data_IF_903071011562
#
_entry.id   IF_903071011562
#
_cell.length_a   1.000
_cell.length_b   1.000
_cell.length_c   1.000
_cell.angle_alpha   90.00
_cell.angle_beta   90.00
_cell.angle_gamma   90.00
#
_symmetry.space_group_name_H-M   'P 1'
#
loop_
_entity.id
_entity.type
_entity.pdbx_description
1 polymer ?
#
# COMPACT_ATOMS: atom_id res chain seq x y z
N UNK A 1 7.49 10.13 -13.02
CA UNK A 1 7.41 10.02 -11.98
C UNK A 1 5.83 10.62 -11.69
N UNK A 2 5.51 11.60 -12.24
CA UNK A 2 4.13 12.77 -11.98
C UNK A 2 3.31 12.04 -12.51
N UNK A 3 3.18 11.49 -13.53
CA UNK A 3 2.57 10.64 -14.37
C UNK A 3 1.14 9.41 -13.40
N UNK A 4 2.29 8.71 -12.70
CA UNK A 4 1.87 7.85 -11.90
C UNK A 4 1.06 8.45 -10.57
N UNK A 5 1.36 9.50 -10.16
CA UNK A 5 0.67 10.68 -9.23
C UNK A 5 -0.57 11.23 -9.56
N UNK A 6 -1.07 10.67 -11.24
CA UNK A 6 -2.03 11.07 -11.90
C UNK A 6 -3.42 10.12 -11.08
N UNK A 7 -4.11 11.29 -10.64
CA UNK A 7 -5.61 9.91 -10.12
C UNK A 7 -5.50 9.44 -11.12
N UNK A 8 -6.02 8.56 -11.30
CA UNK A 8 -6.52 7.18 -12.20
C UNK A 8 -7.88 6.52 -11.36
N UNK A 9 -8.83 5.84 -11.73
CA UNK A 9 -9.73 5.35 -10.75
C UNK A 9 -9.27 3.40 -11.38
N UNK A 10 -7.69 3.74 -11.21
CA UNK A 10 -6.95 2.37 -11.59
C UNK A 10 -6.10 1.83 -10.87
N UNK A 11 -6.50 0.69 -10.20
CA UNK A 11 -5.10 0.45 -9.48
C UNK A 11 -4.13 0.13 -10.11
N UNK A 12 -2.74 1.01 -9.67
CA UNK A 12 -1.55 0.73 -10.89
C UNK A 12 -0.46 1.25 -9.20
N UNK A 13 0.16 0.28 -9.64
CA UNK A 13 1.71 0.11 -8.80
C UNK A 13 2.82 0.12 -9.28
N UNK A 14 4.15 -0.11 -8.89
CA UNK A 14 5.31 0.72 -9.37
C UNK A 14 6.04 -0.73 -8.89
N UNK A 15 6.70 -1.05 -9.61
CA UNK A 15 7.64 -2.30 -9.06
C UNK A 15 9.15 -1.93 -9.52
N UNK A 16 10.09 -2.62 -9.01
CA UNK A 16 11.32 -2.12 -9.26
C UNK A 16 11.91 -3.37 -8.64
N UNK A 17 12.97 -3.85 -9.59
CA UNK A 17 13.57 -5.40 -9.16
C UNK A 17 13.38 -6.30 -10.09
N UNK A 18 12.31 -6.55 -10.88
CA UNK A 18 11.82 -7.89 -11.05
C UNK A 18 12.39 -8.61 -12.47
N UNK A 19 12.56 -7.76 -13.39
CA UNK A 19 13.66 -7.73 -14.04
C UNK A 19 14.80 -6.74 -14.39
N UNK A 20 15.94 -7.29 -13.73
CA UNK A 20 16.94 -5.99 -13.27
C UNK A 20 16.91 -5.15 -12.65
N UNK A 21 17.88 -4.23 -12.61
CA UNK A 21 17.27 -2.83 -12.17
C UNK A 21 16.70 -1.84 -12.56
N UNK A 22 15.54 -2.50 -13.58
CA UNK A 22 14.61 -1.40 -13.69
C UNK A 22 12.67 -1.03 -13.46
N UNK A 23 12.56 -0.35 -13.64
CA UNK A 23 11.16 0.47 -13.51
C UNK A 23 9.85 -0.39 -14.27
N UNK A 24 9.06 -0.63 -13.67
CA UNK A 24 7.97 -0.93 -14.20
C UNK A 24 6.62 -1.09 -13.88
N UNK A 25 5.27 -0.69 -14.37
CA UNK A 25 4.08 -0.50 -13.87
C UNK A 25 3.33 -1.49 -14.31
N UNK A 26 2.44 -2.00 -12.86
CA UNK A 26 1.65 -3.03 -13.26
C UNK A 26 0.48 -2.09 -12.86
N UNK A 27 -0.48 -2.42 -13.92
CA UNK A 27 -2.13 -1.38 -13.60
C UNK A 27 -3.27 -3.36 -13.64
N UNK A 28 -4.26 -2.85 -12.85
CA UNK A 28 -4.98 -3.96 -12.54
C UNK A 28 -6.19 -4.13 -13.39
N UNK A 29 -6.04 -5.36 -14.44
CA UNK A 29 -6.37 -5.45 -15.87
C UNK A 29 -7.95 -5.74 -15.62
N UNK A 30 -8.07 -6.67 -14.34
CA UNK A 30 -9.56 -7.24 -13.91
C UNK A 30 -9.76 -6.76 -12.38
N UNK A 31 -10.83 -6.13 -12.49
CA UNK A 31 -10.91 -5.68 -10.25
C UNK A 31 -12.05 -7.24 -10.12
N UNK A 32 -12.40 -7.46 -10.74
CA UNK A 32 -13.73 -8.16 -10.35
C UNK A 32 -13.22 -9.48 -9.73
N UNK A 33 -11.77 -9.76 -10.51
CA UNK A 33 -11.43 -11.23 -9.91
C UNK A 33 -10.36 -10.81 -9.23
N UNK A 34 -9.75 -9.84 -8.89
CA UNK A 34 -8.91 -9.51 -7.52
C UNK A 34 -9.95 -9.02 -6.69
N UNK A 35 -10.91 -8.37 -6.59
CA UNK A 35 -11.95 -8.65 -5.38
C UNK A 35 -12.52 -9.92 -5.01
N UNK A 36 -12.19 -11.06 -5.77
CA UNK A 36 -12.37 -12.75 -4.87
C UNK A 36 -11.73 -12.97 -4.44
N UNK A 37 -10.61 -12.38 -4.73
CA UNK A 37 -9.52 -12.77 -3.67
C UNK A 37 -8.58 -12.04 -2.35
N UNK A 38 -10.02 -11.35 -2.25
CA UNK A 38 -9.89 -10.64 -1.21
C UNK A 38 -10.54 -10.51 0.30
N UNK A 39 -10.74 -10.82 1.19
CA UNK A 39 -11.07 -11.46 2.44
C UNK A 39 -12.84 -10.91 2.21
N UNK A 40 -13.98 -11.81 2.56
CA UNK A 40 -15.03 -11.08 2.09
C UNK A 40 -15.30 -10.28 3.04
N UNK A 41 -15.40 -9.56 4.20
CA UNK A 41 -15.38 -8.75 4.91
C UNK A 41 -14.94 -7.30 4.53
N UNK A 42 -14.90 -6.88 3.36
CA UNK A 42 -14.29 -5.71 2.99
C UNK A 42 -14.94 -5.18 2.29
N UNK A 43 -14.74 -3.50 2.06
CA UNK A 43 -15.70 -2.56 1.14
C UNK A 43 -15.15 -2.75 -0.12
N UNK A 44 -15.72 -2.46 -1.37
CA UNK A 44 -15.40 -1.95 -2.14
C UNK A 44 -14.06 -1.07 -2.26
N UNK A 45 -14.38 0.13 -1.66
CA UNK A 45 -13.44 0.66 -1.47
C UNK A 45 -12.15 0.21 -1.16
N UNK A 46 -11.78 -0.40 0.23
CA UNK A 46 -10.86 -1.04 0.86
C UNK A 46 -10.44 -2.02 -0.30
N UNK A 47 -11.05 -3.00 -1.32
CA UNK A 47 -10.70 -3.50 -2.49
C UNK A 47 -9.92 -2.99 -3.61
N UNK A 48 -10.29 -2.01 -3.43
CA UNK A 48 -9.79 -0.49 -4.61
C UNK A 48 -8.39 0.10 -4.33
N UNK A 49 -8.04 -0.13 -3.19
CA UNK A 49 -7.02 0.18 -2.35
C UNK A 49 -5.34 -0.69 -3.80
N UNK A 50 -4.84 0.22 -3.99
CA UNK A 50 -3.59 -0.92 -4.63
C UNK A 50 -2.62 -1.25 -3.46
N UNK A 51 -2.58 -0.86 -1.56
CA UNK A 51 -2.22 -1.95 -0.75
C UNK A 51 -2.64 -3.04 -0.86
N UNK A 52 -4.15 -2.98 -0.53
CA UNK A 52 -5.22 -4.02 -0.62
C UNK A 52 -4.67 -5.03 -1.21
N UNK A 53 -4.45 -4.27 -2.60
CA UNK A 53 -3.88 -5.43 -3.71
C UNK A 53 -2.28 -5.71 -3.44
N UNK A 54 -2.15 -5.66 -3.15
CA UNK A 54 -0.46 -5.94 -3.11
C UNK A 54 -0.66 -7.06 -1.96
N UNK A 55 -1.30 -6.53 -0.54
CA UNK A 55 -1.56 -7.26 0.40
C UNK A 55 -2.12 -9.02 -0.23
N UNK A 56 -3.23 -9.04 -0.25
CA UNK A 56 -3.71 -10.15 -0.63
C UNK A 56 -3.60 -11.03 -2.05
N UNK A 57 -3.65 -10.11 -2.79
CA UNK A 57 -3.48 -10.67 -3.82
C UNK A 57 -2.07 -10.95 -4.40
N UNK A 58 -1.03 -10.27 -4.23
CA UNK A 58 0.32 -9.83 -4.78
C UNK A 58 1.54 -11.09 -3.30
N UNK A 59 0.65 -10.98 -2.45
CA UNK A 59 2.17 -10.95 -1.18
C UNK A 59 1.24 -12.45 -0.69
N UNK A 60 -0.13 -12.58 -0.25
CA UNK A 60 -0.34 -13.80 -0.03
C UNK A 60 -1.34 -14.38 -0.87
N UNK A 61 -1.79 -14.27 -1.91
CA UNK A 61 -2.07 -15.47 -2.68
C UNK A 61 -1.53 -16.08 -3.85
N UNK A 62 -0.54 -14.93 -4.44
CA UNK A 62 0.53 -15.33 -5.96
C UNK A 62 1.95 -15.59 -4.87
N UNK A 63 2.34 -14.84 -4.15
CA UNK A 63 3.71 -15.52 -3.10
C UNK A 63 3.49 -16.33 -2.03
N UNK A 64 2.52 -16.69 -1.69
CA UNK A 64 2.66 -17.22 -0.15
C UNK A 64 3.07 -16.88 0.74
N UNK A 65 3.08 -15.42 0.72
CA UNK A 65 3.86 -14.55 2.29
C UNK A 65 2.65 -14.00 2.62
N UNK A 66 3.19 -14.36 4.32
CA UNK A 66 1.95 -13.36 5.35
C UNK A 66 2.34 -11.64 5.17
N UNK A 67 1.57 -10.81 5.50
CA UNK A 67 2.25 -9.60 5.41
C UNK A 67 2.79 -9.44 7.35
N UNK A 68 3.17 -10.39 7.73
CA UNK A 68 3.18 -10.65 9.16
C UNK A 68 5.06 -11.50 9.21
N UNK A 69 5.27 -11.42 7.96
CA UNK A 69 6.37 -12.19 7.56
C UNK A 69 8.10 -10.80 7.75
N UNK A 70 8.13 -10.59 8.73
CA UNK A 70 9.05 -9.52 9.10
C UNK A 70 10.44 -9.93 8.48
N UNK A 71 10.66 -11.30 8.47
CA UNK A 71 11.99 -11.61 7.77
C UNK A 71 11.96 -11.46 6.23
N UNK A 72 11.05 -11.62 6.07
CA UNK A 72 11.13 -11.28 4.16
C UNK A 72 10.25 -9.82 3.64
N UNK A 73 9.43 -9.20 4.66
CA UNK A 73 8.86 -8.35 3.95
C UNK A 73 9.27 -6.71 4.77
N UNK A 74 9.68 -5.69 4.46
CA UNK A 74 10.32 -4.82 4.69
C UNK A 74 9.05 -3.28 3.81
N UNK A 75 8.96 -2.28 4.97
CA UNK A 75 8.02 -1.29 4.89
C UNK A 75 9.27 0.13 5.29
N UNK A 76 8.89 0.77 3.68
CA UNK A 76 9.46 2.27 3.85
C UNK A 76 8.50 3.01 3.27
N UNK A 77 9.00 4.64 3.75
CA UNK A 77 8.17 5.62 3.46
C UNK A 77 8.62 6.53 2.82
N UNK A 78 10.01 6.02 2.42
CA UNK A 78 11.02 6.53 1.41
C UNK A 78 11.26 5.96 0.05
N UNK A 79 10.82 6.49 -0.81
CA UNK A 79 11.21 5.72 -2.64
C UNK A 79 12.20 5.07 -2.57
N UNK A 80 13.44 6.20 -2.24
CA UNK A 80 14.97 6.28 -2.62
C UNK A 80 15.56 5.36 -1.62
N UNK A 81 15.05 5.65 -0.16
CA UNK A 81 15.77 4.00 0.06
C UNK A 81 15.30 2.43 0.43
N UNK A 82 14.16 2.53 -0.45
CA UNK A 82 13.82 1.33 -0.72
C UNK A 82 14.22 0.62 -2.14
N UNK A 83 14.21 1.81 -2.79
CA UNK A 83 15.13 1.37 -4.45
C UNK A 83 17.05 1.12 -4.07
N UNK A 84 17.51 2.03 -3.24
CA UNK A 84 19.17 1.81 -2.59
C UNK A 84 19.02 0.59 -1.91
N UNK A 85 17.98 -0.33 -1.30
CA UNK A 85 18.45 -1.29 -0.76
C UNK A 85 17.92 -2.68 -2.11
N UNK A 86 17.31 -2.38 -2.48
CA UNK A 86 16.98 -3.30 -3.85
C UNK A 86 18.37 -3.40 -4.73
N UNK A 87 19.02 -2.09 -5.13
CA UNK A 87 20.51 -1.89 -5.81
C UNK A 87 21.52 -2.28 -4.46
N UNK A 88 21.48 -2.43 -3.28
CA UNK A 88 22.41 -3.19 -2.37
C UNK A 88 22.38 -4.66 -2.37
N UNK A 89 20.82 -5.52 -3.22
CA UNK A 89 21.00 -6.65 -2.91
C UNK A 89 20.39 -6.90 -1.58
N UNK A 90 20.05 -6.27 -0.85
CA UNK A 90 19.23 -6.73 0.51
C UNK A 90 17.84 -7.17 0.45
N UNK A 91 17.31 -6.88 -0.88
CA UNK A 91 15.83 -7.32 -1.12
C UNK A 91 15.90 -7.48 -2.97
N UNK A 92 15.17 -8.02 -2.59
CA UNK A 92 14.88 -8.79 -4.95
C UNK A 92 14.02 -8.14 -5.32
N UNK A 93 13.37 -6.98 -4.52
CA UNK A 93 12.14 -5.91 -5.48
C UNK A 93 12.01 -5.30 -4.63
N UNK A 94 10.91 -4.19 -4.96
CA UNK A 94 10.42 -3.16 -4.09
C UNK A 94 9.35 -2.73 -4.78
N UNK A 95 7.78 -2.98 -3.97
CA UNK A 95 7.13 -2.08 -4.80
C UNK A 95 6.75 -0.84 -4.02
N UNK A 96 6.08 0.64 -5.08
CA UNK A 96 6.33 1.81 -4.81
C UNK A 96 4.72 1.80 -4.96
N UNK A 97 4.11 2.18 -4.01
CA UNK A 97 2.64 2.69 -4.01
C UNK A 97 2.00 3.91 -4.17
N UNK A 98 0.56 4.26 -4.54
CA UNK A 98 0.65 5.81 -4.37
C UNK A 98 0.40 6.23 -2.73
N UNK A 99 0.76 7.32 -2.58
CA UNK A 99 0.18 8.11 -0.62
C UNK A 99 -1.30 7.89 -0.87
N UNK A 100 -2.03 6.72 0.40
CA UNK A 100 -3.27 7.33 0.42
C UNK A 100 -3.86 8.45 0.97
N UNK A 101 -4.95 9.42 -0.14
CA UNK A 101 -5.38 10.17 0.52
C UNK A 101 -6.15 10.04 1.78
N UNK A 102 -6.23 11.43 2.62
CA UNK A 102 -7.04 11.26 4.08
C UNK A 102 -8.42 11.60 3.84
N UNK A 103 -9.00 11.68 2.95
CA UNK A 103 -10.15 11.65 2.17
C UNK A 103 -10.98 10.01 2.13
N UNK A 104 -9.72 9.60 1.57
CA UNK A 104 -9.94 7.64 1.20
C UNK A 104 -9.96 6.85 2.63
N UNK A 105 -8.78 7.03 3.62
CA UNK A 105 -8.72 7.20 4.75
C UNK A 105 -10.09 7.31 5.52
N UNK A 106 -10.93 8.06 6.05
CA UNK A 106 -12.04 8.66 6.24
C UNK A 106 -13.19 7.84 5.39
N UNK A 107 -12.92 8.01 4.43
CA UNK A 107 -13.95 7.34 3.34
C UNK A 107 -14.21 5.67 3.71
N UNK A 108 -13.21 5.04 4.19
CA UNK A 108 -12.99 3.16 4.26
C UNK A 108 -13.28 3.41 6.20
N UNK A 109 -12.89 4.21 6.99
CA UNK A 109 -13.66 4.12 8.32
C UNK A 109 -14.74 4.37 8.89
N UNK A 110 -15.23 5.92 7.73
CA UNK A 110 -16.82 5.43 7.68
C UNK A 110 -17.91 4.25 7.39
N UNK A 111 -17.17 3.34 6.23
CA UNK A 111 -17.41 2.39 5.90
C UNK A 111 -17.52 1.28 6.81
N UNK A 112 -16.95 1.37 8.19
CA UNK A 112 -16.59 0.79 9.27
C UNK A 112 -15.54 -0.62 8.82
N UNK A 113 -14.70 -0.23 7.91
CA UNK A 113 -13.61 -0.95 7.60
C UNK A 113 -12.19 0.07 7.91
N UNK A 114 -10.89 -1.05 8.27
CA UNK A 114 -9.95 -0.95 8.58
C UNK A 114 -8.55 -0.85 7.57
N UNK A 115 -8.05 -0.08 7.96
CA UNK A 115 -6.92 0.18 6.74
C UNK A 115 -6.03 -0.77 7.05
N UNK A 116 -5.20 -1.50 5.90
CA UNK A 116 -4.40 -2.80 6.01
C UNK A 116 -2.94 -2.11 6.79
N UNK A 117 -2.37 -3.05 7.59
CA UNK A 117 -1.29 -2.99 8.35
C UNK A 117 0.10 -2.57 7.88
N UNK A 118 0.70 -1.20 8.33
CA UNK A 118 1.73 -0.51 7.42
C UNK A 118 1.70 0.31 6.56
N UNK A 119 0.00 0.42 6.07
CA UNK A 119 -0.38 1.01 4.44
C UNK A 119 -0.04 2.81 5.22
N UNK A 120 -0.14 3.67 6.10
CA UNK A 120 -0.37 4.61 6.22
C UNK A 120 0.62 5.08 6.80
N UNK A 121 1.66 6.26 6.76
CA UNK A 121 2.46 7.49 7.23
C UNK A 121 1.79 8.61 7.63
N UNK A 122 1.28 9.01 8.59
CA UNK A 122 1.14 10.19 9.33
C UNK A 122 2.46 10.97 9.83
N UNK A 123 2.46 11.85 9.17
CA UNK A 123 3.81 13.20 9.81
C UNK A 123 3.64 14.39 9.99
N UNK A 124 3.66 15.51 10.71
CA UNK A 124 4.48 14.56 11.87
C UNK A 124 3.44 13.88 12.32
N UNK A 125 3.80 12.56 13.53
CA UNK A 125 3.06 11.95 14.01
C UNK A 125 2.29 13.44 15.39
N UNK A 126 1.22 12.66 15.99
CA UNK A 126 0.34 13.49 16.44
C UNK A 126 1.33 13.31 18.00
N UNK A 127 1.52 14.62 18.47
CA UNK A 127 2.06 15.00 20.11
C UNK A 127 1.18 13.74 20.98
N UNK A 128 1.47 12.41 21.40
CA UNK A 128 0.85 11.72 21.97
C UNK A 128 0.86 12.55 23.61
N UNK A 129 -0.15 12.63 24.00
CA UNK A 129 0.20 13.46 25.54
C UNK A 129 -0.57 14.90 25.41
N UNK A 130 -1.15 15.38 24.57
CA UNK A 130 -2.15 16.54 24.39
C UNK A 130 -2.79 16.47 24.90
N UNK A 131 -3.94 16.84 26.28
CA UNK A 131 -4.93 16.86 26.60
C UNK A 131 -5.97 18.02 25.52
N UNK A 132 -7.00 18.04 24.51
CA UNK A 132 -7.96 18.80 23.85
C UNK A 132 -9.09 19.12 25.25
N UNK A 133 -8.69 20.18 25.65
CA UNK A 133 -9.76 20.44 26.40
C UNK A 133 -10.93 21.64 26.05
N UNK A 134 -11.72 20.93 25.64
CA UNK A 134 -13.26 22.09 24.66
C UNK A 134 -13.38 22.99 26.00
N UNK A 135 -12.73 24.53 25.82
CA UNK A 135 -13.26 25.35 26.71
C UNK A 135 -14.62 25.56 26.34
N UNK A 136 -15.83 25.47 27.07
CA UNK A 136 -17.16 25.70 26.98
C UNK A 136 -17.29 27.60 27.43
#
# INVERSE_FOLDING_TARGET
VDDFLADTAQVRLVIFGLNGQRLQMLTLRDFDTASQMIPYLHSELYKGLDVSIVDHVILEELLGLSSEDEVKISYNYEIKEAVSRVLAQDYQLAFILKPVRAETIKAIADAGDRMPRKSTYFYPKLPSGLILNRLV
#
